data_IF_720568279855
#
_entry.id   IF_720568279855
#
_cell.length_a   1.000
_cell.length_b   1.000
_cell.length_c   1.000
_cell.angle_alpha   90.00
_cell.angle_beta   90.00
_cell.angle_gamma   90.00
#
_symmetry.space_group_name_H-M   'P 1'
#
loop_
_entity.id
_entity.type
_entity.pdbx_description
1 polymer ?
#
# COMPACT_ATOMS: atom_id res chain seq x y z
N UNK A 1 -13.06 -12.99 1.62
CA UNK A 1 -12.07 -13.30 0.43
C UNK A 1 -11.08 -13.70 0.58
N UNK A 2 -9.91 -14.22 -0.27
CA UNK A 2 -8.33 -15.06 0.59
C UNK A 2 -7.44 -13.94 1.08
N UNK A 3 -6.56 -14.01 1.50
CA UNK A 3 -5.72 -13.13 2.40
C UNK A 3 -4.90 -12.89 1.25
N UNK A 4 -4.22 -11.64 0.58
CA UNK A 4 -2.98 -11.64 -0.14
C UNK A 4 -1.91 -11.32 0.49
N UNK A 5 -2.28 -10.46 1.44
CA UNK A 5 -1.06 -9.97 2.07
C UNK A 5 -1.53 -9.19 3.73
N UNK A 6 -0.86 -9.66 4.09
CA UNK A 6 -0.42 -8.91 5.93
C UNK A 6 0.94 -8.86 6.27
N UNK A 7 1.12 -7.51 6.43
CA UNK A 7 2.51 -6.82 6.41
C UNK A 7 2.63 -5.77 7.76
N UNK A 8 3.22 -5.86 8.06
CA UNK A 8 3.48 -4.60 9.56
C UNK A 8 4.60 -3.71 9.29
N UNK A 9 4.16 -2.58 9.20
CA UNK A 9 4.82 -1.44 9.49
C UNK A 9 6.19 -1.31 10.34
N UNK A 10 7.40 -1.33 9.85
CA UNK A 10 8.98 -1.09 9.96
C UNK A 10 9.30 0.31 10.67
N UNK A 11 8.60 1.33 9.93
CA UNK A 11 9.12 2.18 9.53
C UNK A 11 8.18 3.38 8.51
N UNK A 12 8.57 4.46 8.65
CA UNK A 12 7.86 5.53 7.51
C UNK A 12 9.07 6.67 7.68
N UNK A 13 9.03 6.86 6.48
CA UNK A 13 10.32 7.69 6.26
C UNK A 13 9.50 9.00 6.51
N UNK A 14 10.46 10.16 6.07
CA UNK A 14 10.07 11.57 6.78
C UNK A 14 9.32 12.22 5.93
N UNK A 15 9.41 11.93 4.41
CA UNK A 15 8.37 12.83 3.59
C UNK A 15 6.74 12.00 3.36
N UNK A 16 6.43 10.76 3.81
CA UNK A 16 5.26 9.69 3.94
C UNK A 16 4.33 10.70 4.04
N UNK A 17 4.22 11.37 5.15
CA UNK A 17 3.13 12.32 5.32
C UNK A 17 3.02 13.02 4.76
N UNK A 18 3.58 13.94 3.86
CA UNK A 18 3.07 15.00 2.79
C UNK A 18 2.49 14.12 1.38
N UNK A 19 2.83 13.47 1.03
CA UNK A 19 3.06 11.86 0.15
C UNK A 19 1.06 11.99 0.76
N UNK A 20 1.01 11.30 1.49
CA UNK A 20 -0.38 10.82 2.19
C UNK A 20 -1.17 11.86 2.41
N UNK A 21 -0.76 12.76 2.74
CA UNK A 21 -1.89 14.04 2.78
C UNK A 21 -2.60 14.69 1.26
N UNK A 22 -1.62 13.86 0.13
CA UNK A 22 -2.13 13.96 -1.10
C UNK A 22 -3.02 13.01 -1.36
N UNK A 23 -3.41 11.54 -0.81
CA UNK A 23 -3.51 10.54 -1.29
C UNK A 23 -2.87 9.54 -1.55
N UNK A 24 -1.66 9.22 -1.79
CA UNK A 24 0.02 8.82 -2.30
C UNK A 24 0.75 7.95 -0.99
N UNK A 25 0.56 6.70 -1.29
CA UNK A 25 0.95 5.56 -0.32
C UNK A 25 2.60 5.12 -0.63
N UNK A 26 3.53 4.85 -0.89
CA UNK A 26 4.69 4.39 -1.15
C UNK A 26 5.22 3.11 -0.04
N UNK A 27 4.38 1.92 -0.96
CA UNK A 27 5.40 0.74 0.32
C UNK A 27 6.83 0.23 -0.30
N UNK A 28 7.31 -0.26 0.67
CA UNK A 28 8.57 -0.82 0.01
C UNK A 28 9.14 -2.14 0.70
N UNK A 29 9.39 -3.24 0.70
CA UNK A 29 10.24 -4.19 1.68
C UNK A 29 10.93 -3.41 2.65
N UNK A 30 11.26 -3.84 3.90
CA UNK A 30 12.35 -3.32 5.14
C UNK A 30 13.53 -3.54 4.27
N UNK A 31 14.76 -2.58 4.70
CA UNK A 31 15.72 -2.81 4.02
C UNK A 31 16.28 -1.92 2.70
N UNK A 32 15.01 -0.99 2.06
CA UNK A 32 15.39 -0.42 1.43
C UNK A 32 16.08 1.08 1.13
N UNK A 33 16.71 0.61 0.30
CA UNK A 33 18.07 2.11 -0.41
C UNK A 33 17.48 3.44 0.84
N UNK A 34 18.29 4.27 1.62
CA UNK A 34 17.89 5.59 1.72
C UNK A 34 17.16 6.10 1.29
N UNK A 35 16.99 6.55 -0.37
CA UNK A 35 16.52 7.75 -1.12
C UNK A 35 15.42 6.92 -1.10
N UNK A 36 14.35 5.58 -0.80
CA UNK A 36 13.57 5.19 -1.27
C UNK A 36 12.94 5.04 -0.03
N UNK A 37 13.81 4.71 0.95
CA UNK A 37 12.99 5.07 2.56
C UNK A 37 12.44 5.87 3.31
N UNK A 38 13.41 7.24 2.55
CA UNK A 38 12.92 8.86 2.59
C UNK A 38 11.19 9.00 2.43
N UNK A 39 11.02 8.71 1.43
CA UNK A 39 9.22 8.37 0.50
C UNK A 39 8.70 7.47 0.80
N UNK A 40 8.63 6.40 1.48
CA UNK A 40 8.32 5.10 1.70
C UNK A 40 7.87 5.20 3.59
N UNK A 41 6.68 3.82 2.93
CA UNK A 41 6.32 3.28 4.10
C UNK A 41 6.61 1.56 4.15
N UNK A 42 8.06 1.42 4.90
CA UNK A 42 8.89 0.47 5.22
C UNK A 42 8.06 -0.98 5.70
N UNK A 43 7.91 -1.88 5.02
CA UNK A 43 7.01 -3.21 5.63
C UNK A 43 7.62 -4.55 5.73
N UNK A 44 7.21 -5.31 6.54
CA UNK A 44 7.51 -6.56 6.48
C UNK A 44 6.17 -7.66 6.59
N UNK A 45 6.71 -8.49 5.64
CA UNK A 45 5.38 -9.34 5.61
C UNK A 45 5.32 -10.38 6.46
N UNK A 46 4.04 -10.91 7.32
CA UNK A 46 4.02 -11.49 7.91
C UNK A 46 2.85 -13.11 7.45
N UNK A 47 2.33 -12.48 6.16
CA UNK A 47 1.74 -13.40 5.37
C UNK A 47 1.58 -13.04 3.82
N UNK A 48 2.11 -13.88 3.02
CA UNK A 48 1.84 -13.65 1.43
C UNK A 48 3.42 -12.64 1.18
N UNK A 49 3.16 -11.93 0.03
CA UNK A 49 2.42 -12.25 -0.74
C UNK A 49 1.64 -13.09 -1.36
N UNK A 50 -0.07 -13.23 -1.83
CA UNK A 50 -0.29 -14.51 -2.77
C UNK A 50 0.23 -14.61 -3.82
N UNK A 51 0.05 -15.52 -4.62
CA UNK A 51 0.70 -15.53 -5.74
C UNK A 51 -0.20 -15.38 -6.93
N UNK A 52 -1.55 -15.09 -6.94
CA UNK A 52 -3.20 -14.70 -7.47
C UNK A 52 -2.75 -12.84 -6.68
N UNK A 53 -2.96 -12.12 -7.77
CA UNK A 53 -3.03 -10.81 -7.68
C UNK A 53 -4.72 -10.31 -6.94
N UNK A 54 -4.80 -9.71 -5.69
CA UNK A 54 -6.07 -9.25 -5.39
C UNK A 54 -7.04 -8.75 -6.53
N UNK A 55 -8.40 -8.58 -6.52
CA UNK A 55 -9.22 -8.37 -7.73
C UNK A 55 -9.68 -7.00 -7.09
N UNK A 56 -10.32 -5.92 -8.10
CA UNK A 56 -11.04 -4.85 -8.16
C UNK A 56 -12.27 -5.39 -6.99
N UNK A 57 -12.03 -4.60 -5.61
CA UNK A 57 -13.11 -4.60 -4.46
C UNK A 57 -12.54 -5.53 -3.58
N UNK A 58 -11.29 -5.65 -3.45
CA UNK A 58 -10.59 -6.49 -2.23
C UNK A 58 -10.74 -5.12 -1.21
N UNK A 59 -10.35 -5.82 -0.13
CA UNK A 59 -10.12 -4.71 0.94
C UNK A 59 -8.84 -4.43 1.17
N UNK A 60 -8.60 -3.32 1.26
CA UNK A 60 -7.60 -3.05 1.90
C UNK A 60 -6.93 -2.31 3.32
N UNK A 61 -6.87 -2.95 4.46
CA UNK A 61 -6.78 -2.15 5.46
C UNK A 61 -5.67 -2.00 6.12
N UNK A 62 -5.38 -0.72 6.56
CA UNK A 62 -3.64 0.23 7.30
C UNK A 62 -4.40 0.68 8.11
N UNK A 63 -3.93 -0.06 9.41
CA UNK A 63 -3.84 -0.01 10.74
C UNK A 63 -5.63 0.23 10.94
N UNK A 64 -6.39 1.29 11.39
CA UNK A 64 -7.90 0.77 11.29
C UNK A 64 -8.94 1.29 9.93
N UNK A 65 -7.84 1.86 9.04
CA UNK A 65 -8.56 2.75 8.09
C UNK A 65 -8.84 1.61 6.68
N UNK A 66 -10.06 1.44 6.64
CA UNK A 66 -10.32 0.31 5.47
C UNK A 66 -11.01 0.95 4.33
N UNK A 67 -10.39 0.45 3.14
CA UNK A 67 -10.78 0.74 1.48
C UNK A 67 -10.76 -0.16 0.91
N UNK A 68 -11.20 -0.17 -0.23
CA UNK A 68 -11.51 -1.14 -1.41
C UNK A 68 -10.64 -1.01 -2.46
N UNK A 69 -9.82 -1.88 -3.31
CA UNK A 69 -9.06 -1.51 -4.38
C UNK A 69 -10.03 -1.36 -6.02
N UNK A 70 -9.71 -0.25 -6.38
CA UNK A 70 -10.50 0.20 -7.77
C UNK A 70 -10.24 0.06 -8.94
N UNK A 71 -8.66 0.03 -8.72
CA UNK A 71 -7.57 -0.26 -10.01
C UNK A 71 -6.65 -1.00 -9.61
N UNK A 72 -5.98 -1.78 -10.68
CA UNK A 72 -4.59 -2.05 -10.42
C UNK A 72 -3.80 -2.08 -11.72
N UNK A 73 -3.06 -1.37 -11.72
CA UNK A 73 -1.64 -1.90 -13.01
C UNK A 73 -1.54 -2.95 -13.31
N UNK A 74 -0.89 -3.70 -14.67
CA UNK A 74 -0.93 -4.79 -14.62
C UNK A 74 0.56 -5.61 -14.21
N UNK A 75 1.22 -4.60 -13.39
CA UNK A 75 2.54 -4.77 -12.70
C UNK A 75 2.57 -4.42 -11.54
N UNK A 76 1.56 -4.41 -10.72
CA UNK A 76 1.76 -3.72 -9.74
C UNK A 76 1.71 -5.08 -8.36
N UNK A 77 1.27 -6.12 -8.87
CA UNK A 77 0.93 -6.88 -7.61
C UNK A 77 2.56 -7.92 -8.07
N UNK A 78 3.33 -7.97 -9.23
CA UNK A 78 4.39 -8.63 -9.62
C UNK A 78 5.78 -7.63 -8.45
N UNK A 79 5.79 -6.29 -8.45
CA UNK A 79 6.68 -5.49 -7.73
C UNK A 79 6.38 -5.63 -6.14
N UNK A 80 5.10 -5.86 -6.02
CA UNK A 80 4.88 -6.60 -4.44
C UNK A 80 5.68 -7.69 -4.43
N UNK A 81 5.36 -8.54 -4.73
CA UNK A 81 5.63 -10.31 -4.48
C UNK A 81 7.49 -9.95 -4.55
N UNK A 82 7.96 -9.53 -5.73
CA UNK A 82 9.44 -9.62 -5.87
C UNK A 82 10.52 -8.29 -4.67
N UNK A 83 9.83 -7.17 -4.71
CA UNK A 83 10.66 -6.20 -3.43
C UNK A 83 9.05 -5.60 -2.61
N UNK A 84 8.72 -5.86 -2.66
CA UNK A 84 7.61 -5.34 -1.09
C UNK A 84 6.69 -3.85 -1.75
N UNK A 85 7.13 -3.66 -2.86
CA UNK A 85 7.25 -2.35 -3.78
C UNK A 85 5.96 -1.69 -4.30
N UNK A 86 4.85 -0.84 -4.55
CA UNK A 86 3.94 -0.74 -4.72
C UNK A 86 3.52 0.73 -4.57
N UNK A 87 2.59 1.56 -4.96
CA UNK A 87 2.32 3.21 -4.99
C UNK A 87 0.62 2.56 -4.76
N UNK A 88 0.15 3.13 -3.69
CA UNK A 88 -1.09 3.11 -3.53
C UNK A 88 -1.72 4.38 -3.75
N UNK A 89 -2.83 5.15 -4.66
CA UNK A 89 -3.59 6.46 -5.03
C UNK A 89 -4.73 6.37 -4.21
N UNK A 90 -4.92 7.14 -3.43
CA UNK A 90 -6.15 6.92 -3.13
C UNK A 90 -7.08 7.65 -3.48
N UNK A 91 -7.24 7.55 -5.03
CA UNK A 91 -8.11 8.65 -5.70
C UNK A 91 -9.63 8.02 -6.13
N UNK A 92 -9.77 6.84 -5.78
CA UNK A 92 -11.31 6.41 -6.03
C UNK A 92 -11.21 5.71 -8.04
N UNK A 93 -10.04 6.10 -8.53
CA UNK A 93 -10.17 5.83 -10.33
C UNK A 93 -10.46 4.13 -10.31
N UNK A 94 -10.69 3.99 -11.43
CA UNK A 94 -11.31 2.83 -11.90
C UNK A 94 -10.57 2.31 -13.34
N UNK A 95 -9.04 3.19 -13.54
CA UNK A 95 -8.04 3.01 -13.87
C UNK A 95 -6.71 3.36 -13.54
N UNK A 96 -5.82 2.81 -13.71
CA UNK A 96 -4.45 3.03 -13.10
C UNK A 96 -3.84 3.35 -14.07
N UNK A 97 -2.88 4.68 -14.00
CA UNK A 97 -2.16 5.13 -14.61
C UNK A 97 -1.21 4.83 -15.21
N UNK A 98 -0.23 4.06 -14.21
CA UNK A 98 0.75 3.24 -14.08
C UNK A 98 1.23 1.84 -13.95
N UNK A 99 1.65 1.79 -14.61
CA UNK A 99 1.86 -0.25 -14.02
C UNK A 99 1.66 -1.07 -12.58
N UNK A 100 2.74 0.15 -11.94
CA UNK A 100 2.90 -0.07 -10.56
C UNK A 100 2.11 0.23 -9.48
N UNK A 101 1.26 0.72 -9.77
CA UNK A 101 -0.19 1.50 -9.20
C UNK A 101 -1.32 0.56 -8.89
N UNK A 102 -1.58 0.94 -7.57
CA UNK A 102 -2.77 0.27 -7.39
C UNK A 102 -4.34 1.73 -6.99
N UNK A 103 -4.90 1.23 -7.63
CA UNK A 103 -5.74 2.70 -6.85
C UNK A 103 -7.01 1.98 -5.94
N UNK A 104 -7.34 2.93 -4.70
CA UNK A 104 -8.09 2.32 -3.90
C UNK A 104 -9.41 3.73 -3.60
N UNK A 105 -10.34 3.43 -2.76
CA UNK A 105 -11.13 4.47 -2.66
C UNK A 105 -10.65 6.16 -2.02
N UNK A 106 -10.73 6.88 -2.26
CA UNK A 106 -10.68 8.04 -1.69
C UNK A 106 -10.91 8.05 0.04
N UNK A 107 -9.55 9.01 0.20
CA UNK A 107 -9.85 8.83 1.85
C UNK A 107 -9.66 10.49 2.08
N UNK A 108 -9.43 10.68 3.08
CA UNK A 108 -8.99 12.05 4.10
C UNK A 108 -7.59 11.92 4.00
N UNK A 109 -7.08 12.46 3.56
CA UNK A 109 -5.30 12.89 3.74
C UNK A 109 -4.88 12.76 5.20
N UNK A 110 -5.78 13.23 6.27
CA UNK A 110 -5.28 13.47 7.59
C UNK A 110 -5.35 11.63 8.30
N UNK A 111 -6.60 11.53 7.32
CA UNK A 111 -6.53 9.68 8.14
C UNK A 111 -5.65 8.76 7.65
N UNK A 112 -5.29 9.21 5.99
CA UNK A 112 -4.18 8.59 6.08
C UNK A 112 -2.86 8.59 6.75
N UNK A 113 -2.56 9.41 7.13
CA UNK A 113 -1.78 9.58 7.68
C UNK A 113 -1.59 9.35 9.13
N UNK A 114 -2.41 9.74 9.98
CA UNK A 114 -2.68 8.38 10.94
C UNK A 114 -3.00 7.27 11.11
N UNK A 115 -2.95 6.47 9.99
CA UNK A 115 -3.17 5.14 9.76
C UNK A 115 -1.97 4.60 9.69
N UNK A 116 -1.17 5.35 8.57
CA UNK A 116 0.12 4.79 7.93
C UNK A 116 1.34 4.98 9.24
N UNK A 117 1.48 4.24 10.09
CA UNK A 117 2.43 4.68 11.40
C UNK A 117 3.10 3.03 11.45
N UNK A 118 4.15 3.39 11.87
CA UNK A 118 5.03 2.68 12.65
C UNK A 118 4.57 1.50 13.54
N UNK A 119 4.41 0.06 13.32
CA UNK A 119 3.65 -0.70 13.89
C UNK A 119 2.16 -1.52 13.46
N UNK A 120 1.48 -0.40 12.71
CA UNK A 120 0.22 -0.49 12.23
C UNK A 120 -0.11 -2.24 11.26
N UNK A 121 -0.53 -2.55 11.24
CA UNK A 121 -0.47 -3.73 10.32
C UNK A 121 -1.10 -2.98 8.27
N UNK A 122 -0.84 -3.77 7.72
CA UNK A 122 -1.33 -3.65 6.24
C UNK A 122 -1.85 -4.93 6.09
N UNK A 123 -3.37 -4.75 5.33
CA UNK A 123 -3.62 -6.32 5.58
C UNK A 123 -4.62 -5.82 3.71
N UNK A 124 -4.25 -6.82 3.17
CA UNK A 124 -4.80 -6.56 1.74
C UNK A 124 -5.68 -8.26 1.30
N UNK A 125 -6.81 -8.22 1.36
CA UNK A 125 -7.85 -9.38 1.14
C UNK A 125 -8.22 -9.65 2.51
N UNK A 126 -8.64 -10.79 3.08
CA UNK A 126 -9.22 -11.32 4.47
C UNK A 126 -10.55 -11.25 4.46
#
# INVERSE_FOLDING_TARGET
MPLHLKTKITQVGPEVAELAEGGVLILFADGAPPELAEVSVLHLAEAGPSDDAPAVGAPVRIGELTVSITAMGEKAWAKVREIGHVVITFNGSDTAERPGEICATEVDGGELVGAARTGAMIVIGG
#
